data_IF_785787062905
#
_entry.id   IF_785787062905
#
_cell.length_a   1.000
_cell.length_b   1.000
_cell.length_c   1.000
_cell.angle_alpha   90.00
_cell.angle_beta   90.00
_cell.angle_gamma   90.00
#
_symmetry.space_group_name_H-M   'P 1'
#
loop_
_entity.id
_entity.type
_entity.pdbx_description
1 polymer ?
#
# COMPACT_ATOMS: atom_id res chain seq x y z
N UNK A 1 19.56 -0.86 -7.60
CA UNK A 1 20.54 -1.34 -6.29
C UNK A 1 20.93 -2.78 -7.48
N UNK A 2 22.44 -2.84 -6.76
CA UNK A 2 22.49 -4.15 -7.40
C UNK A 2 22.23 -5.29 -7.26
N UNK A 3 21.25 -5.63 -6.02
CA UNK A 3 20.30 -6.76 -5.94
C UNK A 3 19.13 -6.56 -6.59
N UNK A 4 18.78 -5.72 -7.08
CA UNK A 4 17.45 -5.58 -7.70
C UNK A 4 17.91 -5.90 -8.91
N UNK A 5 19.02 -5.54 -9.60
CA UNK A 5 19.89 -6.13 -11.16
C UNK A 5 20.03 -7.63 -11.16
N UNK A 6 20.34 -8.23 -9.95
CA UNK A 6 20.00 -9.59 -9.57
C UNK A 6 18.58 -9.89 -9.60
N UNK A 7 17.81 -9.58 -9.06
CA UNK A 7 16.52 -10.25 -8.94
C UNK A 7 16.07 -9.86 -10.71
N UNK A 8 16.28 -9.05 -10.91
CA UNK A 8 15.70 -8.48 -12.65
C UNK A 8 16.21 -9.93 -13.63
N UNK A 9 17.18 -10.14 -13.24
CA UNK A 9 18.27 -10.97 -14.42
C UNK A 9 17.68 -11.97 -13.97
N UNK A 10 17.27 -12.94 -12.87
CA UNK A 10 16.90 -14.26 -12.36
C UNK A 10 15.36 -14.48 -12.94
N UNK A 11 14.32 -12.98 -13.07
CA UNK A 11 13.18 -12.82 -13.67
C UNK A 11 13.34 -13.57 -14.94
N UNK A 12 14.40 -13.04 -15.58
CA UNK A 12 14.30 -13.66 -17.40
C UNK A 12 14.18 -15.35 -17.11
N UNK A 13 14.95 -15.79 -16.43
CA UNK A 13 14.68 -17.79 -16.35
C UNK A 13 13.76 -18.05 -15.57
N UNK A 14 13.31 -17.39 -14.50
CA UNK A 14 12.08 -18.07 -13.65
C UNK A 14 11.00 -16.79 -12.74
N UNK A 15 9.73 -17.22 -13.07
CA UNK A 15 8.64 -16.95 -12.33
C UNK A 15 8.85 -15.79 -10.88
N UNK A 16 9.06 -14.40 -10.61
CA UNK A 16 9.60 -14.60 -9.42
C UNK A 16 7.89 -13.10 -8.45
N UNK A 17 7.97 -13.24 -7.65
CA UNK A 17 6.91 -12.46 -7.07
C UNK A 17 7.79 -11.70 -6.04
N UNK A 18 7.81 -10.37 -6.48
CA UNK A 18 8.46 -8.78 -5.42
C UNK A 18 7.51 -8.25 -5.26
N UNK A 19 7.05 -8.52 -3.92
CA UNK A 19 6.64 -7.19 -2.97
C UNK A 19 7.11 -6.74 -1.78
N UNK A 20 6.99 -5.37 -1.26
CA UNK A 20 6.82 -4.99 -0.02
C UNK A 20 5.81 -5.60 0.84
N UNK A 21 4.75 -6.17 0.52
CA UNK A 21 4.14 -6.72 1.71
C UNK A 21 2.94 -7.80 0.33
N UNK A 22 3.04 -9.03 1.53
CA UNK A 22 2.56 -10.03 1.07
C UNK A 22 1.15 -10.17 1.25
N UNK A 23 0.59 -9.26 2.22
CA UNK A 23 -0.70 -9.38 2.74
C UNK A 23 -1.92 -8.79 1.27
N UNK A 24 -3.02 -10.09 1.32
CA UNK A 24 -3.17 -9.66 0.13
C UNK A 24 -4.55 -8.03 0.19
N UNK A 25 -5.18 -8.59 2.06
CA UNK A 25 -5.87 -7.05 2.20
C UNK A 25 -5.24 -5.74 1.92
N UNK A 26 -3.24 -5.23 2.11
CA UNK A 26 -3.03 -4.24 2.23
C UNK A 26 -2.75 -4.47 0.08
N UNK A 27 -2.32 -4.71 -0.54
CA UNK A 27 -2.11 -5.02 -1.93
C UNK A 27 -3.82 -4.37 -2.41
N UNK A 28 -4.88 -4.79 -1.91
CA UNK A 28 -6.70 -4.78 -2.57
C UNK A 28 -6.38 -2.89 -1.98
N UNK A 29 -5.71 -2.79 -0.31
CA UNK A 29 -5.73 -1.32 -0.28
C UNK A 29 -5.29 -0.49 -0.74
N UNK A 30 -3.93 -0.90 -1.68
CA UNK A 30 -3.30 -0.05 -2.48
C UNK A 30 -4.08 0.17 -3.54
N UNK A 31 -4.62 -0.48 -4.75
CA UNK A 31 -5.49 -0.40 -5.65
C UNK A 31 -6.68 0.67 -5.34
N UNK A 32 -7.23 0.42 -4.33
CA UNK A 32 -8.62 1.17 -3.92
C UNK A 32 -8.39 2.56 -3.54
N UNK A 33 -7.03 2.54 -2.75
CA UNK A 33 -6.45 3.83 -2.76
C UNK A 33 -5.95 4.95 -3.91
N UNK A 34 -5.60 3.86 -5.12
CA UNK A 34 -4.94 4.43 -6.63
C UNK A 34 -6.67 4.82 -6.79
N UNK A 35 -7.56 4.18 -7.19
CA UNK A 35 -8.78 3.91 -7.89
C UNK A 35 -9.21 5.55 -7.26
N UNK A 36 -9.49 5.35 -5.67
CA UNK A 36 -10.25 6.81 -4.94
C UNK A 36 -9.55 8.23 -5.28
N UNK A 37 -7.81 8.23 -5.12
CA UNK A 37 -7.65 8.94 -5.11
C UNK A 37 -7.39 9.65 -6.65
N UNK A 38 -7.35 8.95 -7.30
CA UNK A 38 -7.91 9.33 -9.35
C UNK A 38 -9.39 9.63 -9.75
N UNK A 39 -10.24 9.17 -8.56
CA UNK A 39 -11.79 9.44 -9.02
C UNK A 39 -12.14 10.48 -8.47
N UNK A 40 -11.33 10.93 -7.01
CA UNK A 40 -12.08 12.02 -6.07
C UNK A 40 -11.13 13.63 -6.19
N UNK A 41 -12.10 14.86 -6.34
CA UNK A 41 -11.61 15.74 -7.09
C UNK A 41 -10.38 16.18 -6.11
N UNK A 42 -9.82 16.95 -6.69
CA UNK A 42 -8.49 17.58 -5.38
C UNK A 42 -8.81 18.50 -3.98
N UNK A 43 -10.12 18.91 -4.20
CA UNK A 43 -10.55 19.39 -2.77
C UNK A 43 -10.59 18.16 -1.81
N UNK A 44 -10.60 17.14 -1.87
CA UNK A 44 -10.51 16.46 -1.28
C UNK A 44 -8.92 16.35 -0.49
N UNK A 45 -8.81 16.31 0.73
CA UNK A 45 -7.44 15.97 1.22
C UNK A 45 -7.41 14.61 1.65
N UNK A 46 -5.99 14.61 1.93
CA UNK A 46 -5.66 13.26 1.62
C UNK A 46 -4.99 13.14 3.02
N UNK A 47 -5.64 12.15 4.21
CA UNK A 47 -4.52 12.11 5.06
C UNK A 47 -5.02 10.30 5.26
N UNK A 48 -3.24 9.86 6.04
CA UNK A 48 -2.69 8.51 6.27
C UNK A 48 -2.19 8.57 7.70
N UNK A 49 -3.27 8.02 8.23
CA UNK A 49 -3.06 6.98 9.71
C UNK A 49 -2.61 5.64 10.05
N UNK A 50 -1.58 5.42 10.87
CA UNK A 50 -0.97 4.26 11.15
C UNK A 50 -1.11 4.12 12.03
N UNK A 51 -0.97 3.09 13.00
CA UNK A 51 -0.99 2.04 14.12
C UNK A 51 0.10 1.04 14.29
N UNK A 52 0.95 0.85 15.30
CA UNK A 52 1.79 -0.07 14.98
C UNK A 52 2.60 -0.53 16.60
N UNK A 53 2.87 -1.30 16.99
CA UNK A 53 3.16 -1.93 18.33
C UNK A 53 4.67 -1.14 18.72
N UNK A 54 4.55 -0.99 20.06
CA UNK A 54 5.77 -0.03 20.99
C UNK A 54 6.93 -0.16 19.91
N UNK A 55 7.77 -1.62 19.73
CA UNK A 55 8.53 -2.05 19.24
C UNK A 55 9.31 -1.49 18.08
N UNK A 56 8.25 -0.80 17.18
CA UNK A 56 8.43 -0.42 15.44
C UNK A 56 9.24 0.81 16.04
N UNK A 57 10.32 0.43 14.58
CA UNK A 57 11.61 1.90 14.98
C UNK A 57 10.94 2.66 13.98
N UNK A 58 10.81 2.13 12.81
CA UNK A 58 11.11 3.28 11.69
C UNK A 58 9.14 3.84 11.53
N UNK A 59 9.48 5.19 11.30
CA UNK A 59 8.26 5.95 10.99
C UNK A 59 8.15 6.78 9.70
N UNK A 60 6.85 7.14 8.94
CA UNK A 60 6.07 6.53 8.67
C UNK A 60 6.33 4.76 8.39
N UNK A 61 5.05 3.69 8.52
CA UNK A 61 5.78 2.54 8.20
C UNK A 61 6.07 2.66 6.95
N UNK A 62 6.66 1.41 5.91
CA UNK A 62 6.79 1.36 4.50
C UNK A 62 5.91 1.04 4.12
N UNK A 63 4.47 0.74 4.58
CA UNK A 63 3.17 0.34 3.94
C UNK A 63 2.45 1.84 4.19
N UNK A 64 2.49 2.61 4.86
CA UNK A 64 1.90 4.34 5.06
C UNK A 64 2.56 4.82 3.95
N UNK A 65 3.73 4.52 3.99
CA UNK A 65 4.55 5.34 2.58
C UNK A 65 4.11 4.98 1.19
N UNK A 66 4.22 3.92 0.91
CA UNK A 66 3.25 3.13 -0.26
C UNK A 66 1.98 3.45 -0.44
N UNK A 67 0.99 3.81 0.22
CA UNK A 67 -0.13 4.06 0.13
C UNK A 67 -0.34 5.56 0.10
N UNK A 68 1.29 6.60 0.33
CA UNK A 68 0.91 7.61 0.07
C UNK A 68 1.43 7.93 -1.42
N UNK A 69 2.55 7.36 -2.04
CA UNK A 69 2.95 6.79 -3.35
C UNK A 69 1.82 6.58 -4.05
N UNK A 70 1.09 5.34 -4.01
CA UNK A 70 -0.26 5.44 -4.73
C UNK A 70 -1.24 6.70 -5.01
N UNK A 71 -1.37 7.05 -4.02
CA UNK A 71 -2.47 8.52 -3.69
C UNK A 71 -1.78 9.16 -4.74
N UNK A 72 -0.50 9.80 -4.32
CA UNK A 72 0.18 11.19 -5.25
C UNK A 72 0.37 10.59 -6.78
N UNK A 73 0.98 8.91 -7.05
CA UNK A 73 0.61 8.87 -8.40
C UNK A 73 -0.49 9.12 -8.71
N UNK A 74 -1.77 8.94 -8.56
CA UNK A 74 -3.16 8.60 -8.99
C UNK A 74 -3.38 9.86 -9.18
N UNK A 75 -3.10 11.24 -8.27
CA UNK A 75 -3.25 12.93 -8.57
C UNK A 75 -1.62 13.37 -9.79
N UNK A 76 -1.10 12.45 -10.19
CA UNK A 76 0.15 12.85 -10.95
C UNK A 76 1.22 13.32 -10.26
N UNK A 77 1.25 13.79 -9.22
CA UNK A 77 2.34 14.37 -7.81
C UNK A 77 3.66 13.22 -7.65
N UNK A 78 4.27 13.43 -7.40
CA UNK A 78 5.60 12.96 -6.89
C UNK A 78 5.36 12.86 -5.64
N UNK A 79 5.28 12.04 -4.47
CA UNK A 79 4.94 11.45 -3.16
C UNK A 79 5.97 12.68 -2.43
N UNK A 80 7.24 12.51 -3.04
CA UNK A 80 8.06 12.85 -1.18
C UNK A 80 8.16 14.63 -1.89
N UNK A 81 7.78 14.88 -2.74
CA UNK A 81 6.97 16.80 -2.72
C UNK A 81 5.91 17.09 -2.10
N UNK A 82 4.73 16.20 -1.72
CA UNK A 82 3.78 16.06 -1.14
C UNK A 82 3.19 15.45 0.12
N UNK A 83 4.11 15.01 0.79
CA UNK A 83 4.52 14.28 2.06
C UNK A 83 4.53 15.31 3.38
N UNK A 84 3.89 15.25 4.22
CA UNK A 84 4.02 16.73 5.11
C UNK A 84 3.36 15.55 6.37
N UNK A 85 4.52 15.91 7.15
CA UNK A 85 4.09 15.42 9.27
C UNK A 85 3.69 16.68 9.49
N UNK A 86 2.38 16.82 10.13
CA UNK A 86 1.78 18.06 10.10
C UNK A 86 2.57 18.72 11.57
N UNK A 87 3.13 19.86 11.08
CA UNK A 87 3.60 21.09 12.43
C UNK A 87 2.03 21.89 13.17
N UNK A 88 2.32 22.99 13.38
CA UNK A 88 1.37 24.31 13.12
C UNK A 88 1.14 24.74 12.10
N UNK A 89 -0.12 25.52 12.26
CA UNK A 89 -1.08 25.93 11.58
C UNK A 89 -1.85 25.44 10.81
N UNK A 90 -2.25 26.22 9.52
CA UNK A 90 -3.63 25.47 8.65
C UNK A 90 -2.73 24.52 7.76
N UNK A 91 -3.76 23.62 7.29
CA UNK A 91 -3.39 22.83 6.29
C UNK A 91 -2.76 23.54 4.69
N UNK A 92 -1.68 22.88 4.41
CA UNK A 92 -1.28 23.11 2.86
C UNK A 92 -2.09 22.41 2.12
N UNK A 93 -2.32 22.82 0.99
CA UNK A 93 -3.29 22.32 -0.02
C UNK A 93 -2.01 21.37 -0.50
N UNK A 94 -2.89 20.21 -1.41
CA UNK A 94 -2.34 19.38 -2.34
C UNK A 94 -0.93 18.55 -1.27
N UNK A 95 -1.21 18.92 -0.11
CA UNK A 95 0.18 17.77 0.63
C UNK A 95 -1.05 16.77 1.11
N UNK A 96 -0.19 15.20 1.34
CA UNK A 96 -0.42 13.91 1.99
C UNK A 96 0.13 13.94 3.24
N UNK A 97 -0.70 14.45 4.43
CA UNK A 97 -0.68 13.90 5.60
C UNK A 97 -0.38 12.85 6.95
N UNK A 98 0.63 12.46 7.19
CA UNK A 98 1.14 11.40 7.88
C UNK A 98 0.60 11.24 9.46
N UNK A 99 0.23 10.67 10.18
CA UNK A 99 -0.32 10.34 11.49
C UNK A 99 0.10 9.10 12.09
N UNK A 100 1.10 8.89 12.87
CA UNK A 100 1.87 7.95 13.09
C UNK A 100 1.59 7.65 14.75
N UNK A 101 0.96 6.34 15.12
CA UNK A 101 0.88 5.68 16.36
C UNK A 101 1.96 4.96 16.56
N UNK A 102 2.02 4.70 17.98
CA UNK A 102 3.45 3.51 18.55
C UNK A 102 2.29 2.69 19.65
N UNK A 103 1.87 1.69 19.91
CA UNK A 103 1.47 1.14 21.34
C UNK A 103 0.90 -0.17 21.68
N UNK A 104 1.19 -1.16 22.59
CA UNK A 104 0.59 -2.41 22.41
C UNK A 104 1.47 -3.23 21.29
N UNK A 105 0.97 -3.80 21.04
CA UNK A 105 1.13 -5.55 20.45
C UNK A 105 0.48 -5.09 19.00
N UNK A 106 0.15 -4.31 17.94
CA UNK A 106 -0.50 -3.90 17.80
C UNK A 106 0.19 -4.27 16.32
N UNK A 107 0.00 -4.95 15.59
CA UNK A 107 0.54 -6.36 14.49
C UNK A 107 0.21 -5.21 13.21
N UNK A 108 -0.64 -4.22 12.65
CA UNK A 108 -0.41 -2.99 11.85
C UNK A 108 -1.67 -2.51 11.65
N UNK A 109 -2.75 -1.56 11.71
CA UNK A 109 -3.18 -0.38 11.23
C UNK A 109 -2.76 0.39 10.21
N UNK A 110 -3.77 0.72 9.52
CA UNK A 110 -3.56 1.45 8.27
C UNK A 110 -4.85 2.41 7.66
N UNK A 111 -4.98 3.74 7.92
CA UNK A 111 -6.29 4.08 7.24
C UNK A 111 -5.81 5.10 6.58
N UNK A 112 -6.05 5.17 4.95
CA UNK A 112 -6.45 6.49 4.12
C UNK A 112 -7.60 6.88 4.14
N UNK A 113 -7.46 8.52 4.15
CA UNK A 113 -8.54 9.25 4.36
C UNK A 113 -8.72 10.13 3.77
N UNK A 114 -9.88 10.68 2.82
CA UNK A 114 -10.21 11.53 1.68
C UNK A 114 -11.55 12.19 2.13
N UNK A 115 -10.66 13.80 3.17
CA UNK A 115 -11.76 14.76 3.74
C UNK A 115 -12.28 15.05 2.54
N UNK A 116 -13.25 15.91 2.16
CA UNK A 116 -13.90 16.65 1.42
C UNK A 116 -15.18 17.59 1.93
N UNK A 117 -15.90 18.64 1.93
CA UNK A 117 -16.44 19.23 2.61
C UNK A 117 -18.12 18.84 2.59
N UNK A 118 -18.78 18.40 3.95
CA UNK A 118 -19.51 17.88 3.96
C UNK A 118 -19.67 15.76 3.98
N UNK A 119 -18.46 15.13 3.53
CA UNK A 119 -18.02 13.74 3.12
C UNK A 119 -17.00 13.54 3.42
N UNK A 120 -16.90 12.33 4.02
CA UNK A 120 -15.08 11.69 3.81
C UNK A 120 -15.23 10.25 3.92
N UNK A 121 -14.11 9.84 2.95
CA UNK A 121 -14.09 8.35 2.47
C UNK A 121 -13.46 7.85 2.87
N UNK A 122 -13.02 7.04 3.76
CA UNK A 122 -11.79 5.72 4.48
C UNK A 122 -11.95 4.66 4.17
N UNK A 123 -10.37 4.63 4.32
CA UNK A 123 -10.09 2.83 3.53
C UNK A 123 -9.18 2.22 4.72
N UNK A 124 -9.51 1.39 5.38
CA UNK A 124 -8.76 0.75 6.22
C UNK A 124 -8.06 -0.46 6.40
N UNK A 125 -7.26 -0.27 6.62
CA UNK A 125 -6.67 -1.85 6.86
C UNK A 125 -6.18 -2.20 8.07
N UNK A 126 -6.85 -3.26 8.71
CA UNK A 126 -6.25 -4.07 9.64
C UNK A 126 -5.92 -5.47 10.06
N UNK A 127 -4.45 -5.50 10.39
CA UNK A 127 -3.53 -6.70 10.88
C UNK A 127 -4.04 -7.65 12.19
N UNK A 128 -4.38 -8.60 12.35
CA UNK A 128 -4.39 -9.04 13.70
C UNK A 128 -3.85 -9.79 14.29
N UNK A 129 -2.94 -10.52 13.04
CA UNK A 129 -1.73 -11.46 13.06
C UNK A 129 -1.07 -10.97 11.95
N UNK A 130 0.55 -11.20 12.25
CA UNK A 130 1.13 -11.47 11.09
C UNK A 130 0.90 -12.77 10.21
N UNK A 131 0.85 -13.68 10.44
CA UNK A 131 0.22 -14.80 10.05
C UNK A 131 -0.39 -14.37 8.17
N UNK A 132 -0.83 -13.60 8.19
CA UNK A 132 -1.73 -12.86 7.22
C UNK A 132 -0.19 -12.66 5.99
N UNK A 133 0.85 -12.42 6.28
CA UNK A 133 2.02 -12.20 5.10
C UNK A 133 2.21 -13.20 4.87
N UNK A 134 2.51 -14.44 5.58
CA UNK A 134 3.17 -15.86 5.25
C UNK A 134 1.66 -16.36 4.77
N UNK A 135 0.92 -16.13 4.85
CA UNK A 135 -0.54 -16.35 3.86
C UNK A 135 -0.80 -16.44 2.68
N UNK A 136 -0.37 -14.98 2.65
CA UNK A 136 -0.44 -13.77 1.45
C UNK A 136 1.02 -14.85 0.17
N UNK A 137 1.96 -14.77 0.95
CA UNK A 137 3.32 -15.38 0.74
C UNK A 137 2.86 -16.85 -0.10
N UNK A 138 2.39 -17.66 1.09
CA UNK A 138 1.98 -18.96 0.10
C UNK A 138 0.70 -18.94 -1.46
N UNK A 139 0.42 -17.66 -1.15
CA UNK A 139 -1.05 -17.50 -2.13
C UNK A 139 -0.67 -17.12 -3.52
N UNK A 140 0.56 -16.60 -3.64
CA UNK A 140 1.70 -15.74 -4.69
C UNK A 140 2.19 -17.12 -4.84
N UNK A 141 3.11 -17.70 -3.85
CA UNK A 141 3.78 -19.19 -4.43
C UNK A 141 3.04 -20.02 -5.34
N UNK A 142 1.72 -20.39 -4.86
CA UNK A 142 0.87 -21.03 -5.48
C UNK A 142 0.40 -20.72 -7.14
N UNK A 143 -0.13 -19.21 -6.87
CA UNK A 143 -0.52 -18.63 -8.32
C UNK A 143 0.82 -18.28 -9.04
N UNK A 144 1.98 -18.57 -8.85
CA UNK A 144 3.30 -18.42 -9.85
C UNK A 144 3.59 -19.80 -10.11
N UNK A 145 3.06 -20.94 -9.89
CA UNK A 145 3.18 -22.22 -10.71
C UNK A 145 2.61 -22.35 -12.25
N UNK A 146 3.40 -22.98 -13.19
CA UNK A 146 2.99 -22.78 -14.40
C UNK A 146 3.04 -21.64 -15.12
N UNK A 147 3.56 -20.32 -14.38
CA UNK A 147 3.50 -18.96 -15.09
C UNK A 147 4.97 -18.73 -15.59
N UNK A 148 5.09 -18.29 -17.03
CA UNK A 148 6.06 -18.08 -17.65
C UNK A 148 7.13 -17.05 -16.40
N UNK A 149 8.67 -17.01 -16.97
CA UNK A 149 9.67 -16.14 -16.63
C UNK A 149 9.14 -14.72 -16.42
N UNK A 150 9.17 -13.87 -15.20
CA UNK A 150 8.74 -12.71 -15.29
C UNK A 150 9.08 -12.30 -13.98
N UNK A 151 8.87 -10.63 -13.50
CA UNK A 151 8.68 -10.21 -11.82
C UNK A 151 7.60 -9.56 -12.32
N UNK A 152 6.76 -10.22 -11.66
CA UNK A 152 5.48 -10.30 -10.97
C UNK A 152 5.63 -9.46 -9.23
N UNK A 153 4.14 -8.58 -9.18
CA UNK A 153 3.76 -8.09 -7.91
C UNK A 153 2.94 -9.01 -7.60
N UNK A 154 2.11 -8.76 -6.05
CA UNK A 154 0.68 -9.10 -5.45
C UNK A 154 -0.33 -8.39 -6.15
N UNK A 155 -0.37 -7.53 -6.74
CA UNK A 155 -1.54 -6.84 -7.55
C UNK A 155 -1.55 -7.83 -8.94
N UNK A 156 -0.35 -8.39 -9.55
CA UNK A 156 -0.77 -8.91 -10.54
C UNK A 156 -1.61 -10.84 -9.98
N UNK A 157 -1.03 -11.11 -8.60
CA UNK A 157 -1.96 -12.02 -7.90
C UNK A 157 -3.50 -11.86 -8.19
N UNK A 158 -3.43 -10.79 -6.98
CA UNK A 158 -5.25 -10.48 -6.75
C UNK A 158 -5.52 -10.39 -8.21
N UNK A 159 -5.38 -9.41 -9.20
CA UNK A 159 -5.74 -9.34 -10.61
C UNK A 159 -6.73 -10.39 -10.87
N UNK A 160 -5.75 -11.63 -10.87
CA UNK A 160 -6.10 -13.08 -11.77
C UNK A 160 -7.02 -13.59 -10.75
N UNK A 161 -7.19 -13.39 -9.40
CA UNK A 161 -8.29 -14.18 -8.46
C UNK A 161 -9.59 -13.23 -8.85
N UNK A 162 -9.28 -12.28 -9.06
CA UNK A 162 -10.56 -11.16 -9.43
C UNK A 162 -11.88 -12.14 -10.78
N UNK A 163 -10.97 -12.81 -11.68
CA UNK A 163 -11.29 -12.82 -12.93
C UNK A 163 -11.40 -14.80 -12.79
N UNK A 164 -11.83 -15.24 -11.68
CA UNK A 164 -12.12 -16.54 -11.88
C UNK A 164 -13.62 -16.79 -11.08
N UNK A 165 -14.45 -15.39 -10.91
CA UNK A 165 -15.67 -15.29 -9.96
C UNK A 165 -16.98 -14.76 -11.35
N UNK A 166 -16.93 -14.27 -12.85
CA UNK A 166 -17.37 -13.87 -13.73
C UNK A 166 -17.91 -15.25 -14.84
N UNK A 167 -17.72 -16.90 -14.64
CA UNK A 167 -17.91 -17.60 -15.33
C UNK A 167 -19.17 -18.57 -14.81
#
# INVERSE_FOLDING_TARGET
>A
SELQSEIDAAAQQIPICQAANFSIGVNLLLALVERAAAGLPKSFDIEIAEIHHRWKVDAPSGTALALGRAAASARGQERDRVAAIRGDGARVADRIGYQVSRGGDVAGEHSVMFLGDGERLELTHRATDRAIFARGALHAARWLVGRPPGLYSMQDVIAAAGSHGMR
#
